data_IF_953288403073
#
_entry.id   IF_953288403073
#
_cell.length_a   1.000
_cell.length_b   1.000
_cell.length_c   1.000
_cell.angle_alpha   90.00
_cell.angle_beta   90.00
_cell.angle_gamma   90.00
#
_symmetry.space_group_name_H-M   'P 1'
#
loop_
_entity.id
_entity.type
_entity.pdbx_description
1 polymer ?
#
# COMPACT_ATOMS: atom_id res chain seq x y z
N UNK A 1 17.74 -19.84 18.76
CA UNK A 1 17.36 -19.22 17.42
C UNK A 1 15.65 -18.33 17.66
N UNK A 2 14.88 -19.57 18.10
CA UNK A 2 13.71 -19.16 17.65
C UNK A 2 13.28 -17.89 18.65
N UNK A 3 13.40 -17.56 19.47
CA UNK A 3 13.49 -15.88 20.50
C UNK A 3 13.39 -14.42 19.65
N UNK A 4 14.33 -14.75 19.06
CA UNK A 4 14.42 -13.29 18.15
C UNK A 4 13.81 -13.22 17.12
N UNK A 5 13.27 -13.69 16.46
CA UNK A 5 12.29 -13.92 15.47
C UNK A 5 10.98 -13.20 16.35
N UNK A 6 10.40 -14.12 17.48
CA UNK A 6 8.91 -13.82 17.69
C UNK A 6 9.23 -12.59 18.75
N UNK A 7 9.91 -12.03 19.11
CA UNK A 7 10.19 -10.89 19.58
C UNK A 7 10.26 -9.32 18.46
N UNK A 8 11.05 -9.37 16.98
CA UNK A 8 11.03 -8.10 16.44
C UNK A 8 9.52 -8.60 15.61
N UNK A 9 8.90 -9.59 15.36
CA UNK A 9 7.53 -10.11 14.89
C UNK A 9 6.59 -9.40 15.93
N UNK A 10 6.70 -9.72 17.41
CA UNK A 10 5.96 -8.87 18.16
C UNK A 10 6.07 -7.08 18.07
N UNK A 11 7.13 -6.86 17.96
CA UNK A 11 7.73 -5.31 17.94
C UNK A 11 6.89 -4.87 16.85
N UNK A 12 7.10 -5.20 15.37
CA UNK A 12 6.40 -5.28 14.69
C UNK A 12 4.78 -4.59 14.41
N UNK A 13 4.02 -5.77 15.08
CA UNK A 13 2.71 -5.60 15.12
C UNK A 13 2.51 -5.25 16.43
N UNK A 14 2.57 -4.33 17.07
CA UNK A 14 2.89 -3.29 18.26
C UNK A 14 3.13 -2.11 18.39
N UNK A 15 4.00 -1.88 17.16
CA UNK A 15 4.53 -0.53 16.14
C UNK A 15 3.32 -0.53 15.22
N UNK A 16 2.39 -1.21 14.45
CA UNK A 16 1.90 -0.93 13.62
C UNK A 16 0.28 -0.97 14.52
N UNK A 17 0.59 -1.48 15.43
CA UNK A 17 -0.90 -1.28 16.59
C UNK A 17 -0.78 -0.02 16.51
N UNK A 18 0.16 0.94 17.17
CA UNK A 18 0.62 2.42 17.68
C UNK A 18 0.10 3.04 16.82
N UNK A 19 -0.01 2.88 15.04
CA UNK A 19 0.24 3.83 13.84
C UNK A 19 -1.52 3.58 14.05
N UNK A 20 -2.59 2.88 14.53
CA UNK A 20 -4.30 2.82 14.00
C UNK A 20 -4.71 3.23 15.25
N UNK A 21 -4.11 2.88 16.81
CA UNK A 21 -4.38 3.04 17.62
C UNK A 21 -3.83 4.36 18.70
N UNK A 22 -2.63 4.95 18.35
CA UNK A 22 -2.23 6.07 18.94
C UNK A 22 -1.36 5.44 19.81
N UNK A 23 -0.12 5.99 20.43
CA UNK A 23 0.46 5.82 21.40
C UNK A 23 -0.69 5.70 22.96
N UNK A 24 0.10 4.41 23.64
CA UNK A 24 -0.47 3.98 25.04
C UNK A 24 -0.96 5.11 26.33
N UNK A 25 -1.93 5.09 26.54
CA UNK A 25 -1.85 6.31 27.96
C UNK A 25 -1.03 5.67 28.76
N UNK A 26 -0.05 6.78 28.98
CA UNK A 26 1.52 6.38 29.34
C UNK A 26 2.40 6.68 28.52
N UNK A 27 2.23 6.52 27.67
CA UNK A 27 3.69 6.69 26.48
C UNK A 27 4.11 4.87 26.30
N UNK A 28 4.98 4.71 25.09
CA UNK A 28 5.23 3.76 24.75
C UNK A 28 6.07 3.15 25.36
N UNK A 29 6.51 3.24 26.87
CA UNK A 29 7.47 2.66 27.89
C UNK A 29 6.74 2.21 28.97
N UNK A 30 5.53 2.54 28.72
CA UNK A 30 4.42 1.92 29.71
C UNK A 30 2.91 1.49 29.96
N UNK A 31 2.96 0.83 28.67
CA UNK A 31 1.45 0.27 28.13
C UNK A 31 1.16 -1.08 29.84
N UNK A 32 -0.41 -0.86 29.78
CA UNK A 32 -0.81 -1.64 30.28
C UNK A 32 -0.85 -2.99 29.85
N UNK A 33 -1.23 -4.17 30.37
CA UNK A 33 -1.26 -5.17 29.24
C UNK A 33 -2.47 -5.25 28.72
N UNK A 34 -3.40 -5.04 29.17
CA UNK A 34 -4.31 -4.43 28.15
C UNK A 34 -4.00 -4.04 27.13
N UNK A 35 -3.48 -2.17 27.03
CA UNK A 35 -2.74 -1.68 25.74
C UNK A 35 -2.64 -2.19 25.03
N UNK A 36 -1.13 -2.66 25.39
CA UNK A 36 -0.46 -4.05 24.73
C UNK A 36 -1.03 -5.20 23.87
N UNK A 37 -2.21 -5.64 24.48
CA UNK A 37 -3.05 -6.48 23.86
C UNK A 37 -3.59 -5.91 22.67
N UNK A 38 -4.48 -5.03 22.60
CA UNK A 38 -5.14 -3.90 22.26
C UNK A 38 -3.84 -3.58 20.95
N UNK A 39 -3.20 -3.21 20.73
CA UNK A 39 -2.41 -2.52 20.11
C UNK A 39 -2.21 -3.99 19.35
N UNK A 40 -1.26 -5.07 19.85
CA UNK A 40 -0.87 -6.22 19.12
C UNK A 40 -1.96 -6.73 18.51
N UNK A 41 -3.17 -6.75 19.06
CA UNK A 41 -4.37 -7.32 18.17
C UNK A 41 -4.78 -6.24 16.76
N UNK A 42 -4.71 -4.96 16.66
CA UNK A 42 -5.27 -3.98 15.92
C UNK A 42 -3.38 -4.03 14.82
N UNK A 43 -2.27 -4.17 15.09
CA UNK A 43 -1.44 -4.32 14.23
C UNK A 43 -1.48 -6.04 13.31
N UNK A 44 -1.88 -6.87 14.34
CA UNK A 44 -1.89 -7.50 13.14
C UNK A 44 -2.95 -8.23 12.10
N UNK A 45 -4.14 -7.27 12.54
CA UNK A 45 -5.05 -6.83 11.74
C UNK A 45 -4.44 -6.51 10.43
N UNK A 46 -3.66 -5.13 11.23
CA UNK A 46 -3.18 -4.29 9.99
C UNK A 46 -2.21 -4.57 9.23
N UNK A 47 -1.15 -5.75 9.50
CA UNK A 47 -0.44 -6.44 8.33
C UNK A 47 -0.97 -7.32 7.74
N UNK A 48 -2.26 -8.43 8.32
CA UNK A 48 -2.78 -9.01 7.28
C UNK A 48 -3.82 -8.53 6.24
N UNK A 49 -4.31 -6.77 6.73
CA UNK A 49 -4.27 -6.27 5.79
C UNK A 49 -3.38 -5.88 4.61
N UNK A 50 -2.45 -5.43 5.08
CA UNK A 50 -1.01 -4.93 4.25
C UNK A 50 -0.91 -6.37 3.38
N UNK A 51 -0.90 -7.37 4.24
CA UNK A 51 -0.67 -8.63 3.02
C UNK A 51 -1.68 -8.74 1.86
N UNK A 52 -3.09 -8.75 2.09
CA UNK A 52 -3.60 -8.52 1.05
C UNK A 52 -4.06 -7.78 0.33
N UNK A 53 -3.52 -6.31 1.31
CA UNK A 53 -3.90 -5.10 0.23
C UNK A 53 -2.80 -4.23 0.18
N UNK A 54 -1.56 -4.26 -0.41
CA UNK A 54 0.06 -3.45 -0.21
C UNK A 54 -0.44 -1.80 -0.08
N UNK A 55 0.03 -1.26 1.13
CA UNK A 55 -0.75 -0.29 1.72
C UNK A 55 -0.18 1.09 0.24
N UNK A 56 -1.26 1.96 0.70
CA UNK A 56 -1.60 2.95 -0.05
C UNK A 56 -0.20 3.83 0.04
N UNK A 57 0.56 4.43 -1.00
CA UNK A 57 1.61 4.88 -1.32
C UNK A 57 2.09 6.09 -0.95
N UNK A 58 0.49 7.30 -0.21
CA UNK A 58 0.56 8.28 -0.03
C UNK A 58 0.39 8.68 0.98
N UNK A 59 0.70 9.39 1.77
CA UNK A 59 0.99 10.04 3.12
C UNK A 59 -1.01 10.88 2.93
N UNK A 60 -1.62 11.11 1.93
CA UNK A 60 -3.02 11.48 1.54
C UNK A 60 -4.12 9.91 1.84
N UNK A 61 -3.84 9.30 2.05
CA UNK A 61 -4.61 8.35 2.11
C UNK A 61 -4.95 7.47 0.51
N UNK A 62 -4.73 8.00 -0.37
CA UNK A 62 -4.75 7.87 -1.80
C UNK A 62 -3.90 6.70 -2.37
N UNK A 63 -4.32 6.41 -3.41
CA UNK A 63 -3.50 4.58 -4.09
C UNK A 63 -4.14 3.95 -5.27
N UNK A 64 -3.54 3.51 -5.88
CA UNK A 64 -3.89 2.71 -6.90
C UNK A 64 -3.27 1.40 -7.10
N UNK A 65 -4.66 0.71 -7.01
CA UNK A 65 -5.06 -0.46 -6.97
C UNK A 65 -4.27 -1.46 -8.13
N UNK A 66 -3.24 -2.34 -7.92
CA UNK A 66 -3.11 -3.13 -9.02
C UNK A 66 -3.50 -4.47 -9.50
N UNK A 67 -3.57 -5.04 -10.33
CA UNK A 67 -4.08 -6.42 -10.83
C UNK A 67 -2.78 -7.13 -10.74
N UNK A 68 -3.11 -8.83 -10.72
CA UNK A 68 -2.21 -10.01 -10.34
C UNK A 68 -1.24 -9.81 -11.64
N UNK A 69 -1.44 -9.21 -12.90
CA UNK A 69 -0.51 -9.14 -13.82
C UNK A 69 0.46 -8.12 -13.78
N UNK A 70 -0.05 -7.18 -12.89
CA UNK A 70 1.22 -5.90 -12.41
C UNK A 70 0.59 -4.40 -13.12
N UNK A 71 -0.28 -5.06 -14.18
CA UNK A 71 -0.96 -3.42 -14.52
C UNK A 71 -1.68 -2.82 -13.04
N UNK A 72 -1.98 -1.56 -13.40
CA UNK A 72 -2.72 -0.82 -12.31
C UNK A 72 -4.06 -0.73 -13.20
N UNK A 73 -4.80 -0.67 -11.72
CA UNK A 73 -6.63 -0.86 -12.25
C UNK A 73 -7.14 0.24 -12.04
N UNK A 74 -7.37 0.52 -11.25
CA UNK A 74 -8.33 1.81 -10.35
C UNK A 74 -7.38 2.51 -9.53
N UNK A 75 -7.75 3.80 -9.37
CA UNK A 75 -7.70 5.12 -8.20
C UNK A 75 -8.76 4.74 -7.13
N UNK A 76 -8.19 4.90 -6.03
CA UNK A 76 -8.79 4.55 -4.43
C UNK A 76 -8.53 5.61 -3.63
N UNK A 77 -9.68 6.28 -3.09
CA UNK A 77 -9.32 7.34 -2.40
C UNK A 77 -9.48 7.00 -0.89
N UNK A 78 -9.54 8.07 0.38
CA UNK A 78 -9.03 7.70 1.75
C UNK A 78 -10.38 6.88 2.22
N UNK A 79 -11.26 7.01 1.78
CA UNK A 79 -12.55 6.26 2.26
C UNK A 79 -12.50 5.06 1.75
N UNK A 80 -11.50 4.35 0.93
CA UNK A 80 -11.58 3.06 0.16
C UNK A 80 -12.36 2.80 -1.01
N UNK A 81 -13.08 4.10 -1.67
CA UNK A 81 -13.98 4.11 -2.50
C UNK A 81 -13.14 4.53 -4.03
N UNK A 82 -13.83 4.03 -5.61
CA UNK A 82 -13.07 4.27 -6.61
C UNK A 82 -13.40 6.08 -6.29
N UNK A 83 -12.10 6.70 -6.92
CA UNK A 83 -12.13 7.98 -7.34
C UNK A 83 -11.47 9.04 -8.71
N UNK A 84 -11.92 10.34 -8.50
CA UNK A 84 -11.12 10.76 -9.73
C UNK A 84 -10.53 11.87 -9.19
N UNK A 85 -10.83 12.47 -8.19
CA UNK A 85 -10.26 13.78 -7.40
C UNK A 85 -9.05 14.04 -8.02
N UNK A 86 -8.18 13.00 -7.74
CA UNK A 86 -6.46 13.42 -8.83
C UNK A 86 -6.47 12.49 -9.62
N UNK A 87 -6.68 12.43 -10.38
CA UNK A 87 -6.30 12.64 -12.07
C UNK A 87 -4.48 12.47 -12.02
N UNK A 88 -4.02 11.15 -12.35
CA UNK A 88 -2.56 11.30 -12.74
C UNK A 88 -2.37 10.06 -13.79
N UNK A 89 -0.99 10.25 -14.16
CA UNK A 89 -0.35 9.22 -14.74
C UNK A 89 0.61 8.33 -14.54
N UNK A 90 0.59 7.47 -14.51
CA UNK A 90 1.63 6.05 -14.18
C UNK A 90 2.53 6.02 -15.73
N UNK A 91 3.96 6.08 -15.45
CA UNK A 91 4.84 5.74 -16.58
C UNK A 91 5.16 4.31 -16.07
N UNK A 92 5.15 3.03 -16.58
CA UNK A 92 5.76 2.07 -16.41
C UNK A 92 6.74 1.90 -17.58
N UNK A 93 7.91 2.06 -17.22
CA UNK A 93 9.01 0.82 -18.27
C UNK A 93 8.66 -0.60 -18.38
N UNK A 94 8.63 -1.05 -19.07
CA UNK A 94 9.14 -2.76 -18.82
C UNK A 94 9.73 -3.01 -20.17
N UNK A 95 10.92 -2.64 -19.07
CA UNK A 95 11.91 -3.72 -19.76
C UNK A 95 12.43 -4.37 -20.72
N UNK A 96 11.35 -5.57 -20.28
CA UNK A 96 11.39 -6.93 -20.77
C UNK A 96 10.95 -6.93 -21.82
N UNK A 97 10.10 -5.99 -22.61
CA UNK A 97 9.29 -5.89 -23.69
C UNK A 97 9.51 -4.53 -24.61
N UNK A 98 10.52 -3.85 -23.57
CA UNK A 98 10.88 -2.59 -24.48
C UNK A 98 10.04 -1.60 -25.15
N UNK A 99 8.80 -1.62 -23.95
CA UNK A 99 7.49 -0.77 -24.16
C UNK A 99 7.72 0.21 -22.83
N UNK A 100 7.00 1.63 -23.25
CA UNK A 100 6.58 2.41 -22.45
C UNK A 100 4.84 2.15 -22.04
N UNK A 101 4.53 2.02 -20.92
CA UNK A 101 2.92 1.78 -20.55
C UNK A 101 2.57 3.14 -19.94
N UNK A 102 1.63 3.43 -20.53
CA UNK A 102 0.71 4.88 -19.61
C UNK A 102 -0.72 4.48 -19.29
N UNK A 103 -0.27 4.76 -18.01
CA UNK A 103 -2.08 4.35 -17.34
C UNK A 103 -2.14 5.89 -16.94
N UNK A 104 -3.49 5.88 -17.15
CA UNK A 104 -4.10 7.34 -16.84
C UNK A 104 -5.15 7.03 -16.26
N UNK A 105 -5.63 8.09 -14.93
CA UNK A 105 -6.99 7.74 -14.26
C UNK A 105 -7.52 8.58 -15.20
N UNK A 106 -9.21 7.89 -15.36
CA UNK A 106 -10.26 8.58 -15.86
C UNK A 106 -11.19 9.33 -15.28
N UNK A 107 -12.22 9.85 -15.73
CA UNK A 107 -13.37 11.11 -15.15
C UNK A 107 -13.51 10.21 -13.76
N UNK A 108 -14.17 8.34 -14.02
CA UNK A 108 -14.70 7.62 -12.84
C UNK A 108 -13.84 6.92 -12.14
N UNK A 109 -12.47 7.38 -12.21
CA UNK A 109 -11.14 7.07 -10.97
C UNK A 109 -10.86 5.58 -11.75
N UNK A 110 -11.23 5.43 -12.85
CA UNK A 110 -10.59 3.99 -13.86
C UNK A 110 -9.45 4.49 -14.04
N UNK A 111 -8.74 3.37 -14.32
CA UNK A 111 -7.57 3.11 -15.11
C UNK A 111 -7.48 2.40 -16.22
N UNK A 112 -7.01 3.65 -17.88
CA UNK A 112 -6.96 2.99 -19.15
C UNK A 112 -5.45 2.89 -19.42
N UNK A 113 -5.27 1.45 -19.81
CA UNK A 113 -3.89 1.42 -20.56
C UNK A 113 -3.65 1.72 -21.78
N UNK A 114 -2.48 3.01 -21.97
CA UNK A 114 -2.31 3.37 -23.26
C UNK A 114 -0.41 2.78 -23.40
N UNK A 115 -0.30 1.68 -24.52
CA UNK A 115 1.12 1.43 -24.90
C UNK A 115 1.64 2.52 -25.90
N UNK A 116 2.65 3.01 -25.45
CA UNK A 116 3.35 3.59 -26.72
C UNK A 116 4.90 3.46 -26.87
N UNK A 117 5.30 3.16 -28.10
CA UNK A 117 6.97 3.29 -28.78
C UNK A 117 7.01 1.59 -28.29
N UNK A 118 7.21 1.18 -29.74
CA UNK A 118 8.33 0.25 -30.07
C UNK A 118 9.57 0.71 -30.00
N UNK A 119 10.37 0.59 -29.28
CA UNK A 119 12.18 1.22 -30.34
C UNK A 119 12.09 0.08 -31.12
N UNK A 120 12.05 0.26 -32.39
CA UNK A 120 12.19 -0.03 -33.34
C UNK A 120 14.21 0.58 -33.81
N UNK A 121 14.67 -0.09 -32.74
CA UNK A 121 16.75 -0.18 -33.67
C UNK A 121 16.33 -0.59 -35.17
N UNK A 122 16.08 0.59 -35.70
CA UNK A 122 16.10 0.26 -37.50
C UNK A 122 18.07 -0.15 -37.27
N UNK A 123 18.46 -0.78 -37.50
CA UNK A 123 19.75 -1.39 -38.09
C UNK A 123 21.24 -1.00 -37.58
#
# INVERSE_FOLDING_TARGET
MADLLGLKEGKYYYALGCEILGDPPGGYWRPSLADRQARMSAGKREAKRRERNPAPSRADGNYSRSRADGGIDVFIGPDGGITSERPHVHVVHSAPEDRIIFTVTQRDGTHTHTEYLLRRCKR
#
